data_IF_173901846998
#
_entry.id   IF_173901846998
#
_cell.length_a   1.000
_cell.length_b   1.000
_cell.length_c   1.000
_cell.angle_alpha   90.00
_cell.angle_beta   90.00
_cell.angle_gamma   90.00
#
_symmetry.space_group_name_H-M   'P 1'
#
loop_
_entity.id
_entity.type
_entity.pdbx_description
1 polymer ?
#
# COMPACT_ATOMS: atom_id res chain seq x y z
N UNK A 1 20.92 -19.72 -3.73
CA UNK A 1 19.49 -19.90 -2.44
C UNK A 1 18.97 -19.21 -2.05
N UNK A 2 18.14 -18.44 -2.44
CA UNK A 2 17.43 -17.77 -1.78
C UNK A 2 16.03 -18.56 -0.69
N UNK A 3 16.06 -18.46 0.61
CA UNK A 3 15.03 -18.69 1.04
C UNK A 3 14.26 -17.68 1.40
N UNK A 4 13.18 -18.00 1.01
CA UNK A 4 11.61 -17.10 1.15
C UNK A 4 11.92 -16.56 2.70
N UNK A 5 11.92 -15.68 3.06
CA UNK A 5 11.39 -15.56 4.69
C UNK A 5 10.25 -14.64 3.89
N UNK A 6 9.58 -16.08 4.54
CA UNK A 6 7.82 -15.50 4.92
C UNK A 6 8.37 -15.33 6.37
N UNK A 7 8.72 -14.28 6.97
CA UNK A 7 8.66 -13.12 7.98
C UNK A 7 7.03 -12.97 7.64
N UNK A 8 6.29 -13.54 8.21
CA UNK A 8 4.53 -12.89 8.28
C UNK A 8 4.54 -11.70 9.35
N UNK A 9 4.07 -10.80 8.46
CA UNK A 9 4.26 -9.63 9.34
C UNK A 9 3.22 -9.95 10.26
N UNK A 10 3.70 -9.18 11.49
CA UNK A 10 2.40 -9.04 12.78
C UNK A 10 1.65 -8.67 13.41
N UNK A 11 1.22 -7.91 12.05
CA UNK A 11 -0.29 -7.36 11.74
C UNK A 11 -1.19 -8.58 11.11
N UNK A 12 -0.68 -9.69 9.98
CA UNK A 12 -1.13 -10.71 9.87
C UNK A 12 -1.87 -11.90 11.35
N UNK A 13 -1.00 -11.66 11.56
CA UNK A 13 -1.44 -12.40 13.07
C UNK A 13 -2.96 -11.92 13.93
N UNK A 14 -2.34 -10.62 14.01
CA UNK A 14 -3.08 -9.93 15.05
C UNK A 14 -4.24 -9.82 14.00
N UNK A 15 -4.76 -9.28 12.65
CA UNK A 15 -6.01 -9.63 11.98
C UNK A 15 -6.39 -10.93 12.22
N UNK A 16 -5.82 -12.28 12.31
CA UNK A 16 -6.09 -13.55 11.86
C UNK A 16 -6.50 -13.85 13.58
N UNK A 17 -6.08 -13.43 14.60
CA UNK A 17 -6.23 -13.48 15.83
C UNK A 17 -7.75 -12.85 16.15
N UNK A 18 -7.95 -12.01 15.83
CA UNK A 18 -8.90 -10.50 16.09
C UNK A 18 -9.96 -10.65 15.10
N UNK A 19 -9.86 -11.23 14.19
CA UNK A 19 -10.93 -10.95 13.47
C UNK A 19 -12.30 -11.87 13.38
N UNK A 20 -13.70 -11.28 13.43
CA UNK A 20 -14.67 -11.76 14.12
C UNK A 20 -15.55 -12.39 12.69
N UNK A 21 -16.62 -12.88 12.12
CA UNK A 21 -17.29 -13.22 10.97
C UNK A 21 -18.64 -12.95 11.07
N UNK A 22 -19.43 -12.08 10.44
CA UNK A 22 -20.61 -12.38 10.36
C UNK A 22 -21.30 -13.68 9.56
N UNK A 23 -22.15 -14.45 10.47
CA UNK A 23 -22.78 -15.83 9.95
C UNK A 23 -24.42 -15.67 9.57
N UNK A 24 -24.53 -16.37 8.57
CA UNK A 24 -26.09 -16.38 7.99
C UNK A 24 -26.91 -17.47 8.66
N UNK A 25 -27.90 -17.53 8.46
CA UNK A 25 -28.82 -18.35 9.08
C UNK A 25 -28.34 -20.27 8.85
N UNK A 26 -27.64 -20.53 7.63
CA UNK A 26 -27.14 -21.87 7.43
C UNK A 26 -25.99 -21.92 7.58
N UNK A 27 -25.10 -20.94 8.90
CA UNK A 27 -23.80 -21.17 9.07
C UNK A 27 -22.84 -20.75 8.55
N UNK A 28 -22.96 -19.92 7.22
CA UNK A 28 -22.19 -19.61 6.67
C UNK A 28 -21.50 -18.36 6.80
N UNK A 29 -20.11 -17.93 7.00
CA UNK A 29 -19.48 -17.10 6.89
C UNK A 29 -20.13 -15.73 5.85
N UNK A 30 -20.61 -15.06 6.23
CA UNK A 30 -20.56 -13.81 4.98
C UNK A 30 -19.68 -12.91 4.77
N UNK A 31 -19.29 -12.16 6.41
CA UNK A 31 -18.14 -10.88 6.31
C UNK A 31 -17.37 -11.01 7.27
N UNK A 32 -16.15 -10.27 6.98
CA UNK A 32 -14.93 -10.43 8.06
C UNK A 32 -15.49 -8.74 8.95
N UNK A 33 -14.93 -9.10 10.45
CA UNK A 33 -15.54 -7.95 11.21
C UNK A 33 -13.81 -7.76 11.65
N UNK A 34 -13.89 -6.49 11.54
CA UNK A 34 -12.50 -6.21 12.07
C UNK A 34 -12.63 -4.40 13.29
N UNK A 35 -11.69 -4.49 14.22
CA UNK A 35 -11.48 -3.49 14.70
C UNK A 35 -11.65 -2.52 14.09
N UNK A 36 -11.66 -1.06 14.02
CA UNK A 36 -11.37 -0.13 13.03
C UNK A 36 -9.90 0.01 13.07
N UNK A 37 -8.74 0.02 14.47
CA UNK A 37 -7.57 0.21 14.41
C UNK A 37 -6.97 -0.82 13.93
N UNK A 38 -7.56 -2.52 13.98
CA UNK A 38 -6.87 -3.43 12.84
C UNK A 38 -7.31 -3.16 11.38
N UNK A 39 -8.12 -2.55 11.24
CA UNK A 39 -8.67 -2.04 10.01
C UNK A 39 -7.57 -0.94 9.28
N UNK A 40 -7.34 0.01 9.72
CA UNK A 40 -6.48 1.09 9.96
C UNK A 40 -5.33 0.71 9.26
N UNK A 41 -4.38 -0.30 10.18
CA UNK A 41 -3.16 -0.86 9.97
C UNK A 41 -3.43 -1.75 9.28
N UNK A 42 -4.22 -2.46 8.46
CA UNK A 42 -4.65 -3.13 7.21
C UNK A 42 -4.32 -2.51 6.02
N UNK A 43 -5.35 -1.63 5.93
CA UNK A 43 -5.10 -0.69 5.16
C UNK A 43 -4.00 0.35 4.75
N UNK A 44 -3.03 0.83 5.85
CA UNK A 44 -2.06 1.18 5.39
C UNK A 44 -0.92 0.22 5.17
N UNK A 45 -0.84 -1.23 5.40
CA UNK A 45 0.18 -1.77 4.55
C UNK A 45 -0.38 -2.11 3.68
N UNK A 46 -1.19 -2.33 2.94
CA UNK A 46 -1.63 -2.47 1.16
C UNK A 46 -1.24 -1.07 0.41
N UNK A 47 -1.51 0.02 1.10
CA UNK A 47 -1.09 1.10 0.59
C UNK A 47 0.23 0.84 0.20
N UNK A 48 0.93 0.91 1.46
CA UNK A 48 2.42 0.72 1.29
C UNK A 48 2.99 -0.19 0.28
N UNK A 49 2.35 -1.42 -0.29
CA UNK A 49 2.89 -2.21 -0.66
C UNK A 49 2.34 -1.69 -2.35
N UNK A 50 1.31 -1.24 -2.54
CA UNK A 50 1.27 -0.85 -3.93
C UNK A 50 2.09 0.32 -3.64
N UNK A 51 2.56 1.71 -3.52
CA UNK A 51 3.17 2.62 -3.19
C UNK A 51 4.96 1.84 -3.62
N UNK A 52 5.00 0.45 -3.21
CA UNK A 52 6.18 0.39 -3.47
C UNK A 52 6.18 -0.76 -4.73
N UNK A 53 5.11 -1.12 -5.08
CA UNK A 53 4.87 -1.37 -6.44
C UNK A 53 5.16 -0.77 -7.56
N UNK A 54 4.41 0.85 -7.40
CA UNK A 54 4.33 1.98 -8.22
C UNK A 54 5.76 2.43 -8.93
N UNK A 55 6.76 2.44 -7.67
CA UNK A 55 8.39 3.02 -7.28
C UNK A 55 8.87 2.17 -7.86
N UNK A 56 8.82 0.45 -7.88
CA UNK A 56 9.35 -1.18 -8.78
C UNK A 56 9.31 -0.53 -10.02
N UNK A 57 7.82 -0.72 -10.26
CA UNK A 57 8.24 -0.38 -12.01
C UNK A 57 8.31 1.16 -12.46
N UNK A 58 8.52 2.46 -11.71
CA UNK A 58 8.99 3.24 -11.78
C UNK A 58 10.59 3.61 -12.19
N UNK A 59 11.28 3.25 -11.38
CA UNK A 59 12.90 3.62 -10.88
C UNK A 59 13.19 2.67 -12.40
N UNK A 60 12.97 1.39 -13.07
CA UNK A 60 13.69 0.97 -14.33
C UNK A 60 13.52 2.24 -15.38
N UNK A 61 12.40 2.97 -15.23
CA UNK A 61 11.86 4.10 -16.18
C UNK A 61 13.05 5.43 -16.12
N UNK A 62 13.33 5.60 -14.20
CA UNK A 62 13.33 6.56 -14.47
C UNK A 62 15.21 6.27 -14.37
N UNK A 63 15.82 5.42 -14.24
CA UNK A 63 17.28 5.22 -14.27
C UNK A 63 17.76 4.85 -16.22
N UNK A 64 16.81 5.41 -16.62
CA UNK A 64 16.51 5.38 -18.17
C UNK A 64 16.76 6.67 -19.10
N UNK A 65 16.35 7.82 -18.08
CA UNK A 65 16.55 9.33 -17.82
C UNK A 65 15.27 9.74 -18.07
N UNK A 66 14.92 10.86 -18.30
CA UNK A 66 13.85 11.31 -17.92
C UNK A 66 13.08 11.58 -18.98
N UNK A 67 13.71 11.78 -20.13
CA UNK A 67 12.66 11.63 -21.39
C UNK A 67 11.91 9.89 -21.76
N UNK A 68 12.53 8.99 -21.42
CA UNK A 68 12.01 7.94 -21.62
C UNK A 68 11.30 7.59 -20.06
N UNK A 69 11.17 8.20 -19.08
CA UNK A 69 10.42 7.68 -18.18
C UNK A 69 9.29 8.59 -17.88
N UNK A 70 9.20 10.23 -18.60
CA UNK A 70 7.74 10.60 -18.82
C UNK A 70 7.50 11.44 -17.83
N UNK A 71 8.72 11.37 -16.57
CA UNK A 71 8.84 12.03 -15.30
C UNK A 71 9.52 13.34 -15.74
N UNK A 72 8.90 14.27 -15.15
CA UNK A 72 9.03 15.34 -15.40
C UNK A 72 10.84 16.14 -14.30
N UNK A 73 10.92 17.00 -14.51
CA UNK A 73 12.21 17.23 -13.99
C UNK A 73 11.38 18.13 -12.48
N UNK A 74 12.28 18.00 -11.54
CA UNK A 74 12.18 19.03 -10.17
C UNK A 74 11.89 20.31 -11.06
N UNK A 75 13.11 21.27 -11.36
CA UNK A 75 12.86 22.34 -11.59
C UNK A 75 11.89 22.64 -12.35
N UNK A 76 11.65 22.01 -13.41
CA UNK A 76 10.23 22.19 -14.34
C UNK A 76 8.76 21.89 -13.68
N UNK A 77 8.87 21.52 -12.65
CA UNK A 77 7.28 21.45 -11.70
C UNK A 77 7.15 22.09 -10.37
N UNK A 78 8.75 22.76 -9.54
CA UNK A 78 8.76 23.37 -8.71
C UNK A 78 7.17 24.36 -8.05
N UNK A 79 7.71 25.07 -9.38
CA UNK A 79 7.00 26.55 -9.31
C UNK A 79 5.51 26.27 -8.88
N UNK A 80 4.87 24.96 -9.77
CA UNK A 80 3.42 25.11 -9.88
C UNK A 80 2.74 24.98 -8.66
N UNK A 81 4.06 23.95 -7.78
CA UNK A 81 3.46 22.74 -6.63
C UNK A 81 3.70 24.06 -5.14
N UNK A 82 4.72 25.13 -5.66
CA UNK A 82 4.83 25.93 -4.16
C UNK A 82 3.50 27.14 -4.29
N UNK A 83 3.12 27.42 -5.36
CA UNK A 83 1.81 27.77 -5.44
C UNK A 83 0.26 27.14 -4.72
N UNK A 84 0.34 25.93 -4.98
CA UNK A 84 -0.58 25.29 -3.67
C UNK A 84 -0.56 24.79 -2.81
N UNK A 85 0.64 25.05 -1.92
CA UNK A 85 0.59 24.84 -0.42
C UNK A 85 0.49 26.95 -0.01
N UNK A 86 -0.68 27.53 -1.06
CA UNK A 86 -0.61 29.05 0.00
C UNK A 86 -1.90 29.07 0.16
N UNK A 87 -2.78 27.72 0.33
CA UNK A 87 -4.10 28.00 0.78
C UNK A 87 -3.84 27.77 1.76
#
# INVERSE_FOLDING_TARGET
MDQPTYETNPLFNEVLYSARYLVNNEGGKTDVVLSLAVWNKLLTLLEELDDRNIVQAGLPKLKAGPVSSGVLRWEEVREGWEDDTSV
#
